data_IF_568650054275
#
_entry.id   IF_568650054275
#
_cell.length_a   1.000
_cell.length_b   1.000
_cell.length_c   1.000
_cell.angle_alpha   90.00
_cell.angle_beta   90.00
_cell.angle_gamma   90.00
#
_symmetry.space_group_name_H-M   'P 1'
#
loop_
_entity.id
_entity.type
_entity.pdbx_description
1 polymer ?
#
# COMPACT_ATOMS: atom_id res chain seq x y z
N UNK A 1 -3.19 0.65 -21.59
CA UNK A 1 -3.50 -0.68 -20.66
C UNK A 1 -2.89 -0.57 -19.48
N UNK A 2 -3.37 -0.02 -18.48
CA UNK A 2 -2.63 0.20 -17.40
C UNK A 2 -3.31 0.28 -15.65
N UNK A 3 -4.73 -0.80 -15.98
CA UNK A 3 -5.67 -1.38 -15.10
C UNK A 3 -5.10 -1.62 -14.05
N UNK A 4 -4.02 -3.04 -13.94
CA UNK A 4 -3.51 -4.33 -13.42
C UNK A 4 -2.35 -3.26 -12.03
N UNK A 5 -2.34 -2.08 -11.93
CA UNK A 5 -1.26 -1.42 -11.14
C UNK A 5 -2.25 -0.18 -10.41
N UNK A 6 -3.26 0.31 -10.68
CA UNK A 6 -3.97 0.80 -9.87
C UNK A 6 -5.31 -0.48 -9.48
N UNK A 7 -5.79 -1.24 -10.12
CA UNK A 7 -6.09 -2.22 -9.02
C UNK A 7 -5.61 -3.00 -8.22
N UNK A 8 -4.29 -3.26 -8.62
CA UNK A 8 -3.68 -3.91 -7.61
C UNK A 8 -3.42 -3.15 -6.09
N UNK A 9 -2.98 -1.95 -6.19
CA UNK A 9 -3.15 -0.81 -5.13
C UNK A 9 -4.64 -0.61 -4.31
N UNK A 10 -5.56 -0.68 -5.31
CA UNK A 10 -6.93 -0.44 -4.52
C UNK A 10 -7.07 -2.23 -4.09
N UNK A 11 -6.79 -3.11 -4.42
CA UNK A 11 -6.86 -4.62 -3.53
C UNK A 11 -6.01 -4.30 -2.52
N UNK A 12 -5.01 -3.78 -2.42
CA UNK A 12 -3.94 -3.48 -1.35
C UNK A 12 -4.48 -2.53 -0.25
N UNK A 13 -4.88 -1.58 -0.33
CA UNK A 13 -5.93 -0.55 0.33
C UNK A 13 -7.23 -1.24 1.13
N UNK A 14 -7.62 -2.49 0.09
CA UNK A 14 -9.05 -3.04 0.24
C UNK A 14 -8.32 -4.23 1.58
N UNK A 15 -7.49 -4.97 1.24
CA UNK A 15 -6.97 -5.67 2.07
C UNK A 15 -6.56 -5.29 3.55
N UNK A 16 -5.87 -4.24 3.45
CA UNK A 16 -5.31 -3.20 4.76
C UNK A 16 -6.52 -3.44 5.49
N UNK A 17 -7.58 -2.33 4.98
CA UNK A 17 -9.24 -2.20 5.43
C UNK A 17 -9.91 -3.03 5.81
N UNK A 18 -9.29 -4.25 5.32
CA UNK A 18 -10.10 -5.66 5.87
C UNK A 18 -9.57 -5.85 7.20
N UNK A 19 -8.15 -6.06 7.70
CA UNK A 19 -7.35 -6.28 8.33
C UNK A 19 -7.96 -5.09 9.70
N UNK A 20 -8.00 -4.07 9.42
CA UNK A 20 -8.21 -2.85 10.40
C UNK A 20 -9.76 -3.32 11.04
N UNK A 21 -10.73 -4.02 9.85
CA UNK A 21 -11.91 -3.88 10.07
C UNK A 21 -12.00 -5.23 10.94
N UNK A 22 -11.20 -6.48 11.08
CA UNK A 22 -10.89 -7.50 11.79
C UNK A 22 -10.62 -7.34 13.54
N UNK A 23 -9.10 -6.00 13.54
CA UNK A 23 -8.96 -5.49 14.92
C UNK A 23 -10.31 -4.70 14.93
N UNK A 24 -10.78 -3.95 14.67
CA UNK A 24 -12.09 -3.26 15.75
C UNK A 24 -12.84 -3.99 16.11
N UNK A 25 -13.39 -5.17 14.92
CA UNK A 25 -14.62 -6.24 15.72
C UNK A 25 -13.90 -6.63 16.88
N UNK A 26 -12.91 -7.35 17.08
CA UNK A 26 -12.59 -7.85 18.80
C UNK A 26 -12.17 -6.84 19.35
N UNK A 27 -11.29 -5.45 19.01
CA UNK A 27 -11.52 -4.19 20.04
C UNK A 27 -13.35 -3.95 20.39
N UNK A 28 -14.06 -4.06 19.79
CA UNK A 28 -15.42 -3.58 20.29
C UNK A 28 -15.70 -4.85 21.23
N UNK A 29 -15.77 -6.34 21.41
CA UNK A 29 -15.67 -7.16 22.26
C UNK A 29 -15.11 -7.11 23.27
N UNK A 30 -13.98 -6.59 23.31
CA UNK A 30 -13.04 -6.44 24.53
C UNK A 30 -13.85 -5.45 25.73
N UNK A 31 -13.37 -6.09 26.50
CA UNK A 31 -13.71 -5.30 28.31
C UNK A 31 -12.80 -4.12 28.41
N UNK A 32 -11.25 -4.21 27.68
CA UNK A 32 -10.35 -3.51 27.95
C UNK A 32 -10.30 -2.92 26.83
N UNK A 33 -9.14 -1.51 26.68
CA UNK A 33 -8.26 -1.25 25.46
C UNK A 33 -7.25 -2.14 25.86
N UNK A 34 -6.35 -1.69 24.42
CA UNK A 34 -5.96 -2.48 24.10
C UNK A 34 -4.47 -2.08 24.74
N UNK A 35 -3.61 -2.86 25.17
CA UNK A 35 -2.40 -2.17 26.06
C UNK A 35 -1.06 -1.30 24.96
N UNK A 36 -1.47 -0.94 23.99
CA UNK A 36 -0.31 -0.39 22.46
C UNK A 36 -1.36 0.30 21.52
N UNK A 37 -0.32 1.50 20.85
CA UNK A 37 -1.13 1.94 20.31
C UNK A 37 -1.48 1.29 18.82
N UNK A 38 -2.54 1.27 18.07
CA UNK A 38 -2.28 0.44 16.72
C UNK A 38 -2.05 1.37 15.76
N UNK A 39 -1.04 1.20 14.89
CA UNK A 39 -0.91 1.88 13.57
C UNK A 39 -2.09 2.09 13.19
N UNK A 40 -1.91 3.27 12.89
CA UNK A 40 -3.11 3.63 11.28
C UNK A 40 -1.89 3.93 10.17
N UNK A 41 -2.21 2.92 9.22
CA UNK A 41 -1.28 3.02 7.66
C UNK A 41 -1.99 2.94 6.56
N UNK A 42 -1.45 3.94 5.99
CA UNK A 42 -2.76 3.92 4.13
C UNK A 42 -1.46 3.43 3.37
N UNK A 43 -1.84 3.25 1.85
CA UNK A 43 -1.10 3.28 0.78
C UNK A 43 -1.24 4.57 0.24
N UNK A 44 -0.76 5.42 -0.61
CA UNK A 44 0.05 6.39 -1.01
C UNK A 44 -0.86 6.75 -2.36
N UNK A 45 -1.80 7.26 -2.55
CA UNK A 45 -2.74 7.97 -3.09
C UNK A 45 -1.92 7.54 -4.72
N UNK A 46 -2.78 7.11 -6.05
CA UNK A 46 -2.03 6.64 -7.50
C UNK A 46 -3.04 7.64 -8.47
N UNK A 47 -2.45 7.64 -9.56
CA UNK A 47 -2.80 8.04 -10.56
C UNK A 47 -2.50 7.51 -11.82
N UNK A 48 -2.99 7.10 -12.88
CA UNK A 48 -2.56 6.99 -14.20
C UNK A 48 -1.91 8.21 -14.96
N UNK A 49 -1.31 8.47 -15.51
CA UNK A 49 -1.52 10.47 -16.49
C UNK A 49 -1.09 9.63 -17.57
N UNK A 50 -1.75 9.91 -18.91
CA UNK A 50 -1.48 9.61 -19.81
C UNK A 50 -1.07 11.38 -21.09
N UNK A 51 0.13 11.06 -21.63
CA UNK A 51 0.37 11.57 -22.39
C UNK A 51 -0.12 11.16 -24.26
N UNK A 52 0.00 12.24 -24.76
CA UNK A 52 -0.56 12.31 -26.37
C UNK A 52 0.29 13.12 -26.94
N UNK A 53 0.65 12.87 -27.90
CA UNK A 53 1.08 13.82 -29.66
C UNK A 53 0.18 14.56 -29.64
N UNK A 54 0.82 15.57 -30.02
CA UNK A 54 -0.45 16.94 -30.90
C UNK A 54 -0.44 16.62 -32.27
N UNK A 55 -1.45 16.57 -32.77
CA UNK A 55 -1.97 16.40 -33.91
C UNK A 55 -1.82 17.38 -35.04
N UNK A 56 -0.35 17.41 -35.36
CA UNK A 56 0.40 18.61 -36.50
C UNK A 56 -0.48 18.49 -37.76
N UNK A 57 -1.10 19.21 -38.24
CA UNK A 57 -1.51 19.68 -39.39
C UNK A 57 -3.56 20.20 -39.38
N UNK A 58 -3.48 20.94 -40.46
CA UNK A 58 -4.88 21.06 -40.13
C UNK A 58 -6.16 20.24 -41.17
N UNK A 59 -5.23 19.08 -40.93
CA UNK A 59 -6.63 17.92 -41.73
C UNK A 59 -7.31 17.70 -39.99
N UNK A 60 -8.55 17.75 -39.81
CA UNK A 60 -9.75 17.58 -39.34
C UNK A 60 -9.97 15.81 -38.95
N UNK A 61 -9.32 15.18 -39.48
CA UNK A 61 -9.30 13.59 -38.88
C UNK A 61 -7.79 13.05 -38.18
N UNK A 62 -6.92 13.60 -37.36
CA UNK A 62 -6.23 13.30 -37.03
C UNK A 62 -6.32 13.02 -35.49
N UNK A 63 -6.60 11.71 -35.18
CA UNK A 63 -6.58 11.00 -33.60
C UNK A 63 -5.34 11.09 -33.17
N UNK A 64 -5.65 11.66 -32.05
CA UNK A 64 -4.38 12.02 -31.09
C UNK A 64 -3.88 10.75 -30.63
N UNK A 65 -2.21 10.52 -31.36
CA UNK A 65 -1.72 9.23 -31.16
C UNK A 65 -1.03 9.21 -29.62
N UNK A 66 -1.68 8.12 -28.72
CA UNK A 66 -1.26 7.81 -27.45
C UNK A 66 0.37 7.44 -27.03
N UNK A 67 1.20 8.42 -27.10
CA UNK A 67 2.65 8.33 -26.66
C UNK A 67 3.30 7.49 -25.77
N UNK A 68 2.57 8.28 -24.55
CA UNK A 68 3.48 7.13 -22.94
C UNK A 68 2.57 7.15 -21.77
N UNK A 69 2.32 6.72 -21.22
CA UNK A 69 1.56 6.36 -19.87
C UNK A 69 2.59 6.10 -19.14
N UNK A 70 2.31 6.79 -17.92
CA UNK A 70 2.86 7.16 -16.30
C UNK A 70 2.24 6.31 -15.35
N UNK A 71 2.40 5.44 -14.26
CA UNK A 71 1.92 5.84 -12.68
C UNK A 71 2.28 6.91 -11.88
N UNK A 72 1.75 7.99 -11.73
CA UNK A 72 2.00 8.85 -10.39
C UNK A 72 1.11 8.26 -9.52
N UNK A 73 2.72 8.36 -8.18
CA UNK A 73 1.87 8.46 -6.82
C UNK A 73 2.54 9.90 -6.28
N UNK A 74 1.41 9.62 -5.11
CA UNK A 74 1.36 10.88 -3.99
C UNK A 74 3.19 11.07 -3.81
N UNK A 75 3.92 12.13 -3.57
CA UNK A 75 5.16 12.59 -3.67
C UNK A 75 5.04 12.41 -2.04
N UNK A 76 5.62 11.53 -1.14
CA UNK A 76 6.26 11.00 0.33
C UNK A 76 7.54 11.99 0.24
N UNK A 77 7.05 12.98 1.38
CA UNK A 77 7.74 13.51 1.54
C UNK A 77 8.74 13.41 2.82
N UNK A 78 10.25 12.73 2.22
CA UNK A 78 11.26 12.64 3.26
C UNK A 78 12.38 12.86 3.48
N UNK A 79 11.95 14.67 3.40
CA UNK A 79 13.17 15.70 4.00
C UNK A 79 13.53 15.49 5.11
N UNK A 80 12.01 14.88 6.14
CA UNK A 80 12.24 14.76 7.34
C UNK A 80 12.10 13.25 7.85
N UNK A 81 11.92 12.27 6.74
CA UNK A 81 11.64 10.65 7.62
C UNK A 81 12.88 10.12 6.13
N UNK A 82 13.48 9.01 6.63
CA UNK A 82 13.93 7.82 5.81
C UNK A 82 12.81 7.11 5.34
N UNK A 83 12.68 6.43 3.97
CA UNK A 83 11.91 5.55 3.02
C UNK A 83 12.13 4.35 3.80
N UNK A 84 11.58 3.37 4.13
CA UNK A 84 11.54 2.07 5.53
C UNK A 84 10.73 1.20 4.86
N UNK A 85 12.28 0.36 4.84
CA UNK A 85 11.87 -1.47 4.14
C UNK A 85 11.05 -2.06 5.39
N UNK A 86 9.92 -2.01 5.56
CA UNK A 86 9.44 -2.96 6.95
C UNK A 86 9.32 -4.33 6.84
N UNK A 87 9.33 -5.03 6.04
CA UNK A 87 9.24 -6.44 5.43
C UNK A 87 9.67 -6.91 4.27
N UNK A 88 10.04 -7.84 4.11
CA UNK A 88 10.96 -8.13 2.97
C UNK A 88 9.84 -9.50 2.21
N UNK A 89 9.91 -9.14 0.75
CA UNK A 89 9.11 -10.19 -0.15
C UNK A 89 8.60 -11.70 0.25
N UNK A 90 10.11 -12.07 0.66
CA UNK A 90 10.71 -13.39 0.62
C UNK A 90 10.30 -13.88 2.12
N UNK A 91 10.13 -13.26 3.27
CA UNK A 91 9.58 -13.81 4.61
C UNK A 91 9.15 -13.22 5.13
N UNK A 92 8.28 -13.49 5.79
CA UNK A 92 7.04 -12.94 6.58
C UNK A 92 7.98 -12.16 8.30
N UNK A 93 8.65 -12.03 8.12
CA UNK A 93 9.60 -11.19 9.74
C UNK A 93 9.97 -9.82 9.59
N UNK A 94 10.06 -8.57 10.63
CA UNK A 94 10.38 -7.70 10.16
C UNK A 94 11.96 -7.73 10.30
N UNK A 95 12.07 -6.33 8.83
CA UNK A 95 13.48 -6.18 9.03
C UNK A 95 14.10 -5.46 9.51
N UNK A 96 13.06 -4.56 10.02
CA UNK A 96 13.73 -3.84 11.50
C UNK A 96 14.31 -4.70 12.93
N UNK A 97 15.52 -4.38 13.50
CA UNK A 97 15.54 -4.64 14.90
C UNK A 97 14.51 -4.57 15.86
N UNK A 98 15.09 -4.98 17.47
CA UNK A 98 13.85 -4.69 18.55
C UNK A 98 14.17 -3.29 18.57
N UNK A 99 15.36 -2.50 18.52
CA UNK A 99 16.03 -1.68 19.12
C UNK A 99 15.42 -0.57 18.44
N UNK A 100 15.29 -0.68 16.84
CA UNK A 100 14.22 0.11 15.79
C UNK A 100 13.50 0.65 16.38
N UNK A 101 13.25 2.54 16.41
CA UNK A 101 11.75 3.02 16.85
C UNK A 101 10.41 2.40 15.95
N UNK A 102 10.74 1.70 15.23
CA UNK A 102 9.84 1.93 13.56
C UNK A 102 9.68 -0.17 13.91
N UNK A 103 9.82 -0.36 14.90
CA UNK A 103 10.46 -1.92 15.20
C UNK A 103 8.61 -2.27 15.02
N UNK A 104 8.05 -1.79 16.01
CA UNK A 104 6.17 -2.10 16.34
C UNK A 104 5.48 -1.96 15.15
N UNK A 105 5.93 -0.89 13.95
CA UNK A 105 5.27 -0.74 12.87
C UNK A 105 5.42 -2.10 11.62
N UNK A 106 6.47 -2.80 11.98
CA UNK A 106 7.50 -3.83 11.09
C UNK A 106 6.54 -4.74 11.88
N UNK A 107 6.08 -5.08 13.19
CA UNK A 107 5.47 -5.94 13.78
C UNK A 107 4.05 -6.07 13.45
N UNK A 108 3.15 -5.01 13.47
CA UNK A 108 2.22 -4.81 13.21
C UNK A 108 2.06 -4.89 11.32
N UNK A 109 2.51 -4.85 10.63
CA UNK A 109 2.97 -5.22 8.85
C UNK A 109 2.90 -6.73 9.00
N UNK A 110 3.54 -7.59 9.58
CA UNK A 110 3.92 -8.86 9.42
C UNK A 110 2.58 -9.50 10.14
N UNK A 111 1.60 -8.67 11.51
CA UNK A 111 0.64 -9.50 11.91
C UNK A 111 -0.36 -9.23 10.44
N UNK A 112 -0.35 -8.34 10.24
CA UNK A 112 -1.30 -7.71 8.95
C UNK A 112 -1.57 -9.27 7.59
N UNK A 113 -0.49 -9.39 7.28
CA UNK A 113 0.34 -10.51 7.00
C UNK A 113 -0.53 -12.13 6.76
N UNK A 114 -0.60 -12.30 8.02
CA UNK A 114 -1.38 -13.26 8.93
C UNK A 114 -1.82 -13.22 8.83
N UNK A 115 -3.21 -12.18 9.37
CA UNK A 115 -4.55 -12.21 9.60
C UNK A 115 -4.90 -12.25 7.93
N UNK A 116 -4.56 -11.74 7.29
CA UNK A 116 -5.13 -12.02 5.54
C UNK A 116 -4.82 -13.39 5.36
N UNK A 117 -3.69 -13.81 5.34
CA UNK A 117 -3.16 -15.05 4.99
C UNK A 117 -4.12 -16.17 5.29
N UNK A 118 -4.31 -15.90 6.67
CA UNK A 118 -5.40 -16.75 7.35
C UNK A 118 -6.93 -16.60 6.89
N UNK A 119 -6.85 -15.78 6.60
CA UNK A 119 -9.04 -15.19 6.45
C UNK A 119 -8.88 -15.55 5.30
N UNK A 120 -8.07 -15.33 4.16
CA UNK A 120 -8.20 -15.65 2.72
C UNK A 120 -8.04 -17.31 2.03
N UNK A 121 -7.84 -18.24 3.53
CA UNK A 121 -7.27 -19.61 3.38
C UNK A 121 -6.39 -20.07 2.71
N UNK A 122 -5.07 -18.98 2.48
CA UNK A 122 -3.76 -18.67 1.90
C UNK A 122 -3.82 -18.19 0.55
N UNK A 123 -5.04 -17.66 0.19
CA UNK A 123 -5.22 -17.12 -1.42
C UNK A 123 -4.49 -15.75 -1.72
N UNK A 124 -4.00 -14.75 -0.38
CA UNK A 124 -3.63 -13.18 -0.67
C UNK A 124 -3.27 -13.11 0.86
N UNK A 125 -2.25 -12.25 0.58
CA UNK A 125 -2.07 -11.14 1.61
C UNK A 125 -0.81 -10.57 0.44
N UNK A 126 -0.88 -9.03 1.61
CA UNK A 126 0.27 -8.22 1.26
C UNK A 126 1.96 -8.28 1.82
N UNK A 127 2.84 -7.90 0.98
CA UNK A 127 4.21 -8.31 1.50
C UNK A 127 5.03 -6.81 0.53
N UNK A 128 6.03 -6.99 0.93
CA UNK A 128 7.20 -5.66 0.26
C UNK A 128 6.98 -4.80 0.92
N UNK A 129 6.46 -4.51 2.30
CA UNK A 129 5.58 -3.37 2.53
C UNK A 129 6.77 -2.30 3.32
N UNK A 130 6.76 -1.29 2.94
CA UNK A 130 7.79 0.23 2.72
C UNK A 130 7.14 1.30 3.10
N UNK A 131 7.57 2.36 3.16
CA UNK A 131 7.31 3.88 3.25
C UNK A 131 7.45 4.47 4.10
N UNK A 132 6.63 5.79 4.68
CA UNK A 132 7.73 6.64 6.10
C UNK A 132 6.36 6.65 6.54
N UNK A 133 6.58 7.27 7.95
CA UNK A 133 5.50 7.67 8.74
C UNK A 133 5.28 8.72 8.87
#
# INVERSE_FOLDING_TARGET
MLTPFRNLLCRGSSLLGFTYSFIHHFISQASEKPPFVIPELCFADVGVAVSHDQASGNNLANTSSLRRTYLMEELIDTDSEDFVKFVHNGNAVPLLAPEDPLYDIAQFLCFTQRIQYFKTDGAVFLSDLQGVL
#
